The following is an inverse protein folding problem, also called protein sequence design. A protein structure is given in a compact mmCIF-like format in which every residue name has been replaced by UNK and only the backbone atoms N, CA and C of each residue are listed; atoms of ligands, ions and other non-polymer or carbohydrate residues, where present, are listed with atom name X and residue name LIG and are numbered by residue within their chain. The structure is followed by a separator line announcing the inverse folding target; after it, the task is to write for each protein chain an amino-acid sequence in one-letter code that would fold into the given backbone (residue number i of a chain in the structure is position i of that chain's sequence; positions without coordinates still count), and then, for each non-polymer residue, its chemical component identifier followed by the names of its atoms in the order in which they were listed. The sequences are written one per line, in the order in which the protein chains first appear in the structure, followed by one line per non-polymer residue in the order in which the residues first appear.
data_IF_792322307394
#
_entry.id   IF_792322307394
#
_cell.length_a   1.000
_cell.length_b   1.000
_cell.length_c   1.000
_cell.angle_alpha   90.00
_cell.angle_beta   90.00
_cell.angle_gamma   90.00
#
_symmetry.space_group_name_H-M   'P 1'
#
loop_
_entity.id
_entity.type
_entity.pdbx_description
1 polymer ?
#
# COMPACT_ATOMS: atom_id res chain seq x y z
N UNK A 1 2.35 13.40 -5.03
CA UNK A 1 2.14 12.54 -6.32
C UNK A 1 2.74 10.98 -5.06
N UNK A 2 1.83 10.96 -4.13
CA UNK A 2 2.27 9.92 -3.29
C UNK A 2 1.02 8.28 -3.05
N UNK A 3 0.39 8.22 -3.92
CA UNK A 3 -0.71 7.40 -4.48
C UNK A 3 -0.40 6.21 -5.60
N UNK A 4 0.47 6.87 -6.33
CA UNK A 4 1.24 5.85 -7.30
C UNK A 4 2.07 5.55 -6.75
N UNK A 5 2.08 3.67 -6.71
CA UNK A 5 3.08 2.78 -6.41
C UNK A 5 3.55 2.43 -8.08
N UNK A 6 4.71 2.27 -8.38
CA UNK A 6 5.66 2.38 -9.39
C UNK A 6 5.63 1.35 -10.55
N UNK A 7 6.08 1.00 -11.88
CA UNK A 7 5.62 -0.38 -12.70
C UNK A 7 6.62 -1.31 -11.94
N UNK A 8 5.95 -2.35 -11.29
CA UNK A 8 5.91 -3.91 -10.60
C UNK A 8 5.81 -4.35 -12.20
N UNK A 9 7.13 -5.26 -11.81
CA UNK A 9 6.98 -6.36 -13.29
C UNK A 9 5.95 -7.43 -12.71
N UNK A 10 5.02 -7.31 -14.21
CA UNK A 10 3.79 -8.26 -13.66
C UNK A 10 3.88 -9.39 -15.16
N UNK A 11 3.72 -10.68 -14.36
CA UNK A 11 3.99 -11.96 -14.96
C UNK A 11 2.63 -11.80 -16.51
N UNK A 12 1.85 -10.83 -16.43
CA UNK A 12 0.72 -11.13 -17.11
C UNK A 12 0.78 -9.70 -18.29
N UNK A 13 1.20 -8.75 -17.59
CA UNK A 13 1.23 -7.30 -18.24
C UNK A 13 2.59 -6.37 -18.81
N UNK A 14 3.57 -7.12 -18.12
CA UNK A 14 4.86 -6.67 -18.61
C UNK A 14 5.38 -5.62 -17.38
N UNK A 15 4.92 -4.54 -17.19
CA UNK A 15 4.70 -3.49 -16.11
C UNK A 15 3.06 -3.64 -15.72
N UNK A 16 3.25 -3.23 -14.30
CA UNK A 16 1.74 -2.77 -13.79
C UNK A 16 2.36 -1.52 -12.50
N UNK A 17 1.58 -0.13 -13.15
CA UNK A 17 1.34 0.66 -11.94
C UNK A 17 0.29 0.55 -11.11
N UNK A 18 0.61 0.86 -9.66
CA UNK A 18 -0.61 0.63 -8.46
C UNK A 18 -1.19 1.82 -8.39
N UNK A 19 -2.38 1.70 -7.87
CA UNK A 19 -2.80 3.19 -7.38
C UNK A 19 -3.25 3.21 -6.77
N UNK A 20 -3.69 3.87 -5.45
CA UNK A 20 -4.07 3.67 -3.75
C UNK A 20 -5.12 4.95 -3.59
N UNK A 21 -6.35 4.72 -4.42
CA UNK A 21 -7.53 5.54 -4.11
C UNK A 21 -8.00 6.13 -2.46
N UNK A 22 -7.54 5.42 -1.69
CA UNK A 22 -7.69 6.27 -0.13
C UNK A 22 -6.90 7.37 0.12
N UNK A 23 -7.41 8.03 1.18
CA UNK A 23 -6.53 9.46 1.12
C UNK A 23 -5.91 8.69 2.69
N UNK A 24 -6.47 8.26 3.65
CA UNK A 24 -6.66 7.49 4.66
C UNK A 24 -5.89 5.82 4.95
N UNK A 25 -4.80 5.77 4.86
CA UNK A 25 -4.71 4.45 5.00
C UNK A 25 -5.00 4.07 6.61
N UNK A 26 -5.90 3.20 6.81
CA UNK A 26 -6.78 2.81 7.94
C UNK A 26 -6.46 1.34 7.94
N UNK A 27 -5.64 0.46 9.12
CA UNK A 27 -5.42 -1.16 9.07
C UNK A 27 -6.09 -1.24 10.43
N UNK A 28 -7.34 -2.28 10.81
CA UNK A 28 -7.99 -2.89 11.93
C UNK A 28 -7.54 -4.03 12.11
N UNK A 29 -6.14 -4.31 11.86
CA UNK A 29 -5.36 -5.11 12.23
C UNK A 29 -3.83 -4.45 13.31
N UNK A 30 -3.81 -5.54 14.53
CA UNK A 30 -2.91 -4.75 15.54
C UNK A 30 -1.97 -5.73 14.85
N UNK A 31 -0.81 -5.49 14.09
CA UNK A 31 0.49 -5.80 13.91
C UNK A 31 1.47 -5.31 14.02
N UNK A 32 2.94 -5.97 14.67
CA UNK A 32 3.86 -5.32 14.74
C UNK A 32 4.33 -5.04 13.92
N UNK A 33 4.34 -5.22 12.31
CA UNK A 33 5.35 -4.89 11.54
C UNK A 33 4.23 -3.89 10.88
N UNK A 34 3.41 -3.48 11.36
CA UNK A 34 2.30 -2.64 10.53
C UNK A 34 3.07 -1.63 9.79
N UNK A 35 2.73 -1.25 8.38
CA UNK A 35 3.42 0.08 7.86
C UNK A 35 2.77 1.31 8.02
N UNK A 36 1.87 1.08 8.99
CA UNK A 36 1.17 2.42 9.14
C UNK A 36 1.59 2.82 10.26
N UNK A 37 2.50 2.26 11.18
CA UNK A 37 3.50 2.46 12.52
C UNK A 37 2.39 1.79 13.71
N UNK A 38 2.61 1.73 14.61
CA UNK A 38 2.13 1.12 15.97
C UNK A 38 0.44 1.52 16.22
N UNK A 39 -0.28 1.11 16.55
CA UNK A 39 -1.93 1.81 17.08
C UNK A 39 -1.18 1.41 18.60
N UNK A 40 -2.26 2.63 19.54
CA UNK A 40 -2.32 2.79 20.78
C UNK A 40 -3.17 1.83 20.82
N UNK A 41 -3.25 1.01 21.91
CA UNK A 41 -4.32 0.05 22.16
C UNK A 41 -5.35 1.25 23.09
#
# INVERSE_FOLDING_TARGET
MNYVFGPVPSRRLGQSLGIDTIPLKTCNWNCVYCQLGRTIP
#
